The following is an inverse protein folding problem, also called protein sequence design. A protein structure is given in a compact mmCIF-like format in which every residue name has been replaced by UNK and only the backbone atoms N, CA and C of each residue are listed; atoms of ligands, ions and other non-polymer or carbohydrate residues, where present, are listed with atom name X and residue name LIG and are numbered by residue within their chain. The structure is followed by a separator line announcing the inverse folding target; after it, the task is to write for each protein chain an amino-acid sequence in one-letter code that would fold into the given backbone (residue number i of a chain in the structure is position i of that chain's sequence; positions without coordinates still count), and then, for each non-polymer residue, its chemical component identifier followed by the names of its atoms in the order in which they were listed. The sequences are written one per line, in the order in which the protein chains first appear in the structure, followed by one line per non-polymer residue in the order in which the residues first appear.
data_IF_101015620202
#
_entry.id   IF_101015620202
#
_cell.length_a   1.000
_cell.length_b   1.000
_cell.length_c   1.000
_cell.angle_alpha   90.00
_cell.angle_beta   90.00
_cell.angle_gamma   90.00
#
_symmetry.space_group_name_H-M   'P 1'
#
loop_
_entity.id
_entity.type
_entity.pdbx_description
1 polymer ?
#
# COMPACT_ATOMS: atom_id res chain seq x y z
N UNK A 1 -26.25 -13.04 -17.22
CA UNK A 1 -26.46 -11.84 -16.34
C UNK A 1 -25.23 -11.38 -15.61
N UNK A 2 -25.27 -10.17 -16.08
CA UNK A 2 -23.51 -9.81 -15.64
C UNK A 2 -23.38 -9.67 -14.25
N UNK A 3 -22.68 -10.01 -13.84
CA UNK A 3 -22.26 -10.24 -11.56
C UNK A 3 -22.04 -8.41 -11.86
N UNK A 4 -23.05 -7.65 -11.07
CA UNK A 4 -22.83 -6.56 -11.04
C UNK A 4 -21.90 -6.33 -9.81
N UNK A 5 -21.02 -7.08 -8.90
CA UNK A 5 -20.52 -7.27 -7.94
C UNK A 5 -19.10 -7.42 -8.69
N UNK A 6 -18.99 -7.46 -9.93
CA UNK A 6 -17.69 -7.61 -11.08
C UNK A 6 -16.70 -6.13 -10.43
N UNK A 7 -15.53 -5.65 -10.09
CA UNK A 7 -14.68 -4.61 -9.45
C UNK A 7 -14.50 -4.11 -10.76
N UNK A 8 -14.09 -4.60 -12.07
CA UNK A 8 -14.73 -3.19 -12.97
C UNK A 8 -15.72 -2.53 -13.27
N UNK A 9 -16.99 -3.61 -12.80
CA UNK A 9 -18.19 -2.11 -12.81
C UNK A 9 -18.05 -1.79 -11.96
N UNK A 10 -17.85 -2.27 -10.36
CA UNK A 10 -17.97 -1.35 -9.16
C UNK A 10 -17.33 -0.08 -9.21
N UNK A 11 -16.11 -0.15 -10.21
CA UNK A 11 -15.21 1.02 -10.44
C UNK A 11 -15.78 1.81 -11.26
N UNK A 12 -16.35 1.61 -12.26
CA UNK A 12 -16.75 1.92 -13.28
C UNK A 12 -18.51 2.77 -12.77
N UNK A 13 -18.97 2.40 -11.97
CA UNK A 13 -20.36 2.97 -11.11
C UNK A 13 -19.25 4.03 -10.14
N UNK A 14 -18.24 3.95 -9.81
CA UNK A 14 -17.69 4.54 -9.20
C UNK A 14 -17.70 5.76 -9.74
N UNK A 15 -16.81 5.98 -10.63
CA UNK A 15 -16.34 6.80 -11.90
C UNK A 15 -17.37 7.84 -12.35
N UNK A 16 -18.82 7.16 -12.88
CA UNK A 16 -20.07 7.59 -13.23
C UNK A 16 -20.47 8.44 -11.91
N UNK A 17 -20.21 8.57 -10.42
CA UNK A 17 -20.46 8.72 -9.56
C UNK A 17 -22.24 8.44 -9.27
N UNK A 18 -22.50 7.10 -9.54
CA UNK A 18 -23.51 6.72 -9.15
C UNK A 18 -23.93 6.14 -7.91
N UNK A 19 -24.72 7.17 -7.31
CA UNK A 19 -24.90 7.05 -5.28
C UNK A 19 -25.96 5.87 -5.77
N UNK A 20 -26.74 5.65 -6.60
CA UNK A 20 -28.26 4.62 -6.35
C UNK A 20 -27.37 3.20 -6.32
N UNK A 21 -26.11 3.13 -6.75
CA UNK A 21 -25.64 1.65 -7.29
C UNK A 21 -25.46 1.15 -6.00
N UNK A 22 -25.33 1.10 -4.88
CA UNK A 22 -25.19 0.52 -3.42
C UNK A 22 -26.99 -0.31 -2.97
N UNK A 23 -27.71 1.34 -3.42
CA UNK A 23 -29.52 0.74 -3.38
C UNK A 23 -29.73 -0.46 -4.28
N UNK A 24 -29.49 -0.78 -5.51
CA UNK A 24 -29.49 -1.61 -6.70
C UNK A 24 -28.64 -2.78 -6.06
N UNK A 25 -28.19 -3.32 -4.87
CA UNK A 25 -27.94 -4.57 -4.54
C UNK A 25 -28.90 -5.20 -4.05
N UNK A 26 -29.26 -6.26 -4.76
CA UNK A 26 -29.50 -7.34 -3.60
C UNK A 26 -29.34 -7.21 -1.99
N UNK A 27 -30.00 -8.07 -1.46
CA UNK A 27 -29.45 -8.67 0.20
C UNK A 27 -28.15 -9.40 0.10
N UNK A 28 -28.20 -10.22 -0.47
CA UNK A 28 -27.08 -11.11 -0.80
C UNK A 28 -25.86 -10.78 -1.32
N UNK A 29 -25.73 -9.63 -2.51
CA UNK A 29 -24.90 -8.76 -3.03
C UNK A 29 -24.30 -7.59 -1.78
N UNK A 30 -25.05 -6.94 -1.49
CA UNK A 30 -25.11 -6.16 0.07
C UNK A 30 -23.48 -6.88 0.74
N UNK A 31 -24.17 -8.28 1.33
CA UNK A 31 -23.48 -8.90 1.98
C UNK A 31 -22.29 -9.14 1.32
N UNK A 32 -21.37 -9.23 0.78
CA UNK A 32 -20.63 -9.77 -0.47
C UNK A 32 -19.41 -7.90 -0.92
N UNK A 33 -20.48 -7.26 -0.91
CA UNK A 33 -19.86 -5.58 -1.32
C UNK A 33 -18.47 -5.54 -0.31
N UNK A 34 -17.45 -5.39 -0.74
CA UNK A 34 -16.22 -4.91 -0.07
C UNK A 34 -16.08 -3.93 -0.17
N UNK A 35 -16.48 -2.76 0.59
CA UNK A 35 -15.95 -1.39 1.26
C UNK A 35 -14.65 -1.19 0.92
N UNK A 36 -13.84 -2.72 1.66
CA UNK A 36 -12.07 -2.22 1.43
C UNK A 36 -11.55 -2.52 0.17
N UNK A 37 -12.66 -2.92 -1.00
CA UNK A 37 -12.06 -2.95 -2.18
C UNK A 37 -12.05 -2.14 -3.03
N UNK A 38 -13.62 -1.28 -2.22
CA UNK A 38 -13.19 0.27 -3.09
C UNK A 38 -12.41 1.04 -2.55
N UNK A 39 -11.93 1.15 -1.69
CA UNK A 39 -10.89 2.14 -0.87
C UNK A 39 -9.56 1.68 -1.65
N UNK A 40 -8.93 0.18 -1.74
CA UNK A 40 -7.83 -0.12 -2.80
C UNK A 40 -8.02 -0.04 -3.62
N UNK A 41 -9.20 0.21 -4.60
CA UNK A 41 -8.85 0.15 -5.63
C UNK A 41 -9.48 1.44 -6.75
N UNK A 42 -9.83 2.39 -5.91
CA UNK A 42 -10.37 3.76 -5.97
C UNK A 42 -9.13 5.07 -6.01
N UNK A 43 -7.88 4.29 -5.35
CA UNK A 43 -7.12 5.27 -4.89
C UNK A 43 -6.13 4.90 -6.59
N UNK A 44 -5.96 3.94 -7.32
CA UNK A 44 -5.18 3.29 -7.93
C UNK A 44 -5.44 3.28 -9.64
N UNK A 45 -5.50 4.68 -10.72
CA UNK A 45 -5.74 4.60 -12.03
C UNK A 45 -4.49 4.50 -12.90
N UNK A 46 -4.99 3.34 -13.72
CA UNK A 46 -4.26 4.03 -15.47
C UNK A 46 -4.65 5.11 -15.83
N UNK A 47 -3.79 6.34 -15.53
CA UNK A 47 -3.93 7.60 -16.15
C UNK A 47 -2.81 8.37 -15.90
N UNK A 48 -3.11 9.61 -16.94
CA UNK A 48 -1.89 10.95 -16.89
C UNK A 48 -1.42 11.15 -15.23
N UNK A 49 -0.40 11.27 -15.52
CA UNK A 49 0.38 11.35 -13.56
C UNK A 49 -0.68 12.48 -12.40
N UNK A 50 -1.13 13.58 -12.91
CA UNK A 50 -2.32 14.65 -12.16
C UNK A 50 -3.77 13.70 -11.80
N UNK A 51 -3.89 12.81 -13.14
CA UNK A 51 -5.17 12.34 -12.55
C UNK A 51 -5.33 11.52 -11.57
N UNK A 52 -4.09 10.54 -11.33
CA UNK A 52 -3.42 9.81 -10.98
C UNK A 52 -3.36 10.33 -9.23
N UNK A 53 -2.43 11.55 -9.12
CA UNK A 53 -2.60 12.03 -7.88
C UNK A 53 -3.70 12.61 -7.34
N UNK A 54 -4.91 13.53 -8.17
CA UNK A 54 -6.38 13.22 -7.98
C UNK A 54 -6.45 12.20 -7.57
N UNK A 55 -7.10 11.04 -7.51
CA UNK A 55 -7.67 9.83 -7.38
C UNK A 55 -6.67 9.86 -5.92
N UNK A 56 -5.61 9.40 -5.95
CA UNK A 56 -4.94 9.49 -4.08
C UNK A 56 -5.57 10.53 -3.21
N UNK A 57 -4.96 11.70 -3.65
CA UNK A 57 -5.66 12.43 -2.37
C UNK A 57 -6.88 12.99 -2.19
N UNK A 58 -7.93 12.46 -3.19
CA UNK A 58 -9.15 12.42 -2.98
C UNK A 58 -10.04 11.61 -2.25
N UNK A 59 -8.83 9.84 -2.41
CA UNK A 59 -9.36 8.92 -1.96
C UNK A 59 -9.12 8.89 0.00
N UNK A 60 -7.30 9.54 -0.14
CA UNK A 60 -7.24 9.67 1.21
C UNK A 60 -8.16 10.44 2.05
N UNK A 61 -8.64 11.54 1.01
CA UNK A 61 -9.56 12.38 2.44
C UNK A 61 -11.19 12.23 2.15
N UNK A 62 -11.59 11.51 0.98
CA UNK A 62 -13.12 11.37 1.41
C UNK A 62 -13.40 10.15 2.17
N UNK A 63 -12.12 8.81 1.95
CA UNK A 63 -12.76 7.75 2.15
C UNK A 63 -11.59 7.13 3.55
N UNK A 64 -10.47 7.27 2.92
CA UNK A 64 -9.43 6.46 4.03
C UNK A 64 -9.85 7.05 5.42
N UNK A 65 -9.39 8.54 5.44
CA UNK A 65 -9.24 9.04 6.60
C UNK A 65 -10.34 8.50 7.66
N UNK A 66 -11.66 8.71 7.40
CA UNK A 66 -12.45 8.15 8.32
C UNK A 66 -13.20 6.75 8.19
N UNK A 67 -12.45 5.95 7.33
CA UNK A 67 -13.03 4.90 6.76
C UNK A 67 -12.90 3.76 7.58
N UNK A 68 -12.45 3.83 8.95
CA UNK A 68 -13.09 2.67 10.54
C UNK A 68 -14.00 2.81 11.26
N UNK A 69 -14.07 4.86 11.12
CA UNK A 69 -15.09 5.08 11.56
C UNK A 69 -16.72 5.17 10.98
N UNK A 70 -17.39 4.51 10.16
CA UNK A 70 -17.61 4.70 9.49
C UNK A 70 -18.18 3.33 8.76
N UNK A 71 -17.33 2.18 9.04
CA UNK A 71 -17.41 0.85 9.20
C UNK A 71 -19.08 0.32 9.27
N UNK A 72 -19.53 0.87 9.99
CA UNK A 72 -20.63 -0.17 10.55
C UNK A 72 -21.31 0.73 9.14
N UNK A 73 -21.62 1.66 8.44
CA UNK A 73 -22.76 1.94 7.05
C UNK A 73 -21.83 1.94 5.74
N UNK A 74 -22.07 0.35 5.52
CA UNK A 74 -21.12 0.12 3.86
C UNK A 74 -22.15 1.12 3.34
N UNK A 75 -23.65 1.68 3.28
CA UNK A 75 -23.73 2.75 2.14
C UNK A 75 -23.47 4.14 1.63
N UNK A 76 -22.69 4.63 3.26
CA UNK A 76 -22.19 6.06 3.76
C UNK A 76 -21.05 5.96 3.00
N UNK A 77 -19.85 4.57 2.99
CA UNK A 77 -18.74 4.40 2.76
C UNK A 77 -18.56 4.59 1.05
N UNK A 78 -19.66 4.13 0.62
CA UNK A 78 -20.06 3.81 -1.16
C UNK A 78 -20.55 5.19 -1.62
N UNK A 79 -20.92 6.24 -0.79
CA UNK A 79 -20.89 7.61 -0.82
C UNK A 79 -19.80 8.43 -0.60
N UNK A 80 -19.32 8.26 0.42
CA UNK A 80 -17.78 8.49 -0.01
C UNK A 80 -16.90 8.04 -1.14
N UNK A 81 -17.06 6.75 -1.34
CA UNK A 81 -15.87 6.40 -2.75
C UNK A 81 -16.59 7.07 -3.61
N UNK A 82 -17.73 7.19 -3.77
CA UNK A 82 -18.09 7.90 -5.39
C UNK A 82 -17.69 9.45 -5.02
N UNK A 83 -17.70 9.88 -4.06
CA UNK A 83 -16.60 11.14 -4.25
C UNK A 83 -15.44 11.39 -4.63
N UNK A 84 -14.80 10.46 -4.73
CA UNK A 84 -13.56 9.91 -4.49
C UNK A 84 -13.59 10.36 -6.09
N UNK A 85 -14.17 10.00 -7.35
CA UNK A 85 -13.78 10.60 -8.36
C UNK A 85 -14.05 11.69 -9.36
N UNK A 86 -13.19 12.67 -10.22
CA UNK A 86 -13.53 14.14 -10.55
C UNK A 86 -14.78 13.79 -11.56
N UNK A 87 -15.34 12.86 -12.01
CA UNK A 87 -16.58 12.80 -12.70
C UNK A 87 -16.62 12.89 -13.95
N UNK A 88 -15.42 12.96 -14.49
CA UNK A 88 -14.59 13.43 -15.93
C UNK A 88 -14.33 12.07 -16.95
N UNK A 89 -15.58 10.78 -16.72
CA UNK A 89 -14.97 9.41 -17.71
C UNK A 89 -15.13 8.33 -16.39
N UNK A 90 -14.82 7.12 -17.65
CA UNK A 90 -14.29 5.88 -16.64
C UNK A 90 -12.88 5.84 -16.92
N UNK A 91 -12.26 5.43 -15.74
CA UNK A 91 -10.97 4.99 -16.00
C UNK A 91 -10.52 3.29 -15.58
N UNK A 92 -9.50 2.74 -15.96
CA UNK A 92 -8.95 1.15 -15.73
C UNK A 92 -8.26 1.53 -14.59
N UNK A 93 -9.09 0.91 -13.41
CA UNK A 93 -8.33 0.85 -12.21
C UNK A 93 -7.84 -0.58 -12.31
N UNK A 94 -6.65 -0.49 -10.65
CA UNK A 94 -5.34 -1.78 -11.02
C UNK A 94 -5.30 -2.00 -9.40
N UNK A 95 -5.27 -3.03 -9.33
CA UNK A 95 -4.44 -3.78 -7.68
C UNK A 95 -2.84 -3.32 -7.92
N UNK A 96 -2.62 -2.68 -7.04
CA UNK A 96 -1.05 -2.29 -6.31
C UNK A 96 -0.78 -3.07 -5.54
N UNK A 97 -0.52 -4.16 -5.37
CA UNK A 97 -0.01 -5.27 -3.83
C UNK A 97 0.57 -4.31 -3.42
N UNK A 98 0.41 -4.44 -1.88
CA UNK A 98 1.70 -3.77 -0.88
C UNK A 98 2.71 -4.51 -1.20
N UNK A 99 3.81 -4.06 -1.08
CA UNK A 99 4.93 -4.31 -0.84
C UNK A 99 5.36 -4.66 0.47
N UNK A 100 5.48 -6.39 0.72
CA UNK A 100 5.78 -7.15 2.05
C UNK A 100 6.66 -6.15 2.26
N UNK A 101 6.28 -4.99 3.60
CA UNK A 101 7.78 -4.55 4.27
C UNK A 101 8.19 -5.99 4.77
N UNK A 102 9.57 -6.32 4.52
CA UNK A 102 10.46 -7.54 4.88
C UNK A 102 10.64 -7.02 6.63
N UNK A 103 9.79 -7.94 7.65
CA UNK A 103 10.29 -7.33 9.06
C UNK A 103 11.77 -7.71 9.15
N UNK A 104 12.42 -7.81 8.44
CA UNK A 104 14.12 -8.01 8.56
C UNK A 104 15.06 -7.25 7.54
N UNK A 105 15.97 -7.04 7.85
CA UNK A 105 17.26 -6.64 6.74
C UNK A 105 17.55 -7.78 6.02
N UNK A 106 17.18 -7.28 4.75
CA UNK A 106 17.32 -8.34 3.51
C UNK A 106 18.94 -8.36 3.01
N UNK A 107 19.96 -7.29 3.01
CA UNK A 107 20.86 -6.98 2.99
C UNK A 107 21.76 -7.39 4.06
N UNK A 108 22.68 -8.30 3.83
CA UNK A 108 23.58 -8.67 4.97
C UNK A 108 24.57 -7.66 5.75
N UNK A 109 24.77 -6.73 5.08
CA UNK A 109 25.59 -5.54 5.65
C UNK A 109 24.97 -4.76 6.65
N UNK A 110 23.07 -4.61 6.35
CA UNK A 110 22.32 -4.05 7.04
C UNK A 110 22.18 -5.08 8.33
N UNK A 111 22.36 -6.40 8.43
CA UNK A 111 21.72 -7.11 9.26
C UNK A 111 23.28 -7.21 10.28
N UNK A 112 24.34 -7.51 9.36
CA UNK A 112 25.64 -7.25 10.48
C UNK A 112 25.36 -5.57 11.25
N UNK A 113 25.00 -4.48 10.78
CA UNK A 113 25.06 -3.08 11.43
C UNK A 113 24.00 -3.23 12.49
N UNK A 114 23.04 -4.08 12.29
CA UNK A 114 21.53 -3.89 13.05
C UNK A 114 22.10 -4.75 14.50
N UNK A 115 22.85 -6.14 14.50
CA UNK A 115 23.48 -6.58 15.19
C UNK A 115 24.54 -6.21 16.02
N UNK A 116 25.15 -5.09 15.65
CA UNK A 116 26.40 -4.65 16.14
C UNK A 116 25.53 -2.75 16.86
N UNK A 117 24.66 -2.58 16.09
CA UNK A 117 23.98 -1.59 16.73
C UNK A 117 22.82 -1.36 16.81
N UNK A 118 22.22 -2.40 17.79
CA UNK A 118 20.52 -2.79 18.31
C UNK A 118 20.02 -1.69 18.73
N UNK A 119 20.38 -0.66 19.36
CA UNK A 119 19.64 0.62 19.86
C UNK A 119 19.16 1.54 18.30
N UNK A 120 19.80 1.39 17.58
CA UNK A 120 19.81 2.48 16.33
C UNK A 120 18.69 2.10 15.54
N UNK A 121 17.52 3.08 15.04
CA UNK A 121 16.79 3.13 14.36
C UNK A 121 17.23 2.16 12.81
N UNK A 122 16.21 2.13 12.18
CA UNK A 122 16.28 1.49 10.99
C UNK A 122 17.11 2.35 9.80
N UNK A 123 16.46 3.61 9.93
CA UNK A 123 17.00 4.87 8.93
C UNK A 123 18.46 5.31 9.21
N UNK A 124 18.93 5.10 10.48
CA UNK A 124 19.90 5.22 11.09
C UNK A 124 21.01 3.89 10.54
N UNK A 125 21.12 2.92 10.59
CA UNK A 125 21.67 1.48 10.13
C UNK A 125 21.52 1.94 8.51
N UNK A 126 20.23 1.94 7.95
CA UNK A 126 20.35 2.16 6.09
C UNK A 126 21.33 3.27 5.73
N UNK A 127 21.72 4.44 6.32
CA UNK A 127 22.54 5.32 6.58
C UNK A 127 23.90 4.86 6.64
N UNK A 128 23.95 4.30 7.42
CA UNK A 128 25.65 3.10 8.07
C UNK A 128 26.28 2.84 7.09
N UNK A 129 25.12 1.96 6.30
CA UNK A 129 25.20 0.85 5.03
C UNK A 129 25.66 1.60 3.93
N UNK A 130 25.28 2.93 3.81
CA UNK A 130 25.26 3.49 2.64
C UNK A 130 27.11 4.32 3.02
N UNK A 131 26.96 4.31 4.02
CA UNK A 131 28.10 5.64 4.40
C UNK A 131 29.87 4.67 4.49
N UNK A 132 29.20 3.26 4.92
CA UNK A 132 30.60 2.43 4.70
C UNK A 132 30.58 1.26 3.93
N UNK A 133 31.55 0.90 3.22
CA UNK A 133 31.62 0.06 1.57
C UNK A 133 31.85 -0.92 2.68
N UNK A 134 31.89 -2.46 1.61
CA UNK A 134 32.42 -3.62 2.04
C UNK A 134 33.54 -4.25 2.70
N UNK A 135 34.58 -3.34 2.60
CA UNK A 135 36.25 -3.23 2.94
C UNK A 135 36.09 -2.88 4.51
N UNK A 136 35.05 -1.60 4.65
CA UNK A 136 35.17 -1.31 6.32
C UNK A 136 34.45 -1.57 7.05
N UNK A 137 33.33 -2.41 6.68
CA UNK A 137 32.69 -3.41 7.16
C UNK A 137 33.22 -5.01 7.76
N UNK A 138 34.10 -5.45 7.06
CA UNK A 138 35.00 -6.58 6.92
C UNK A 138 35.95 -6.06 8.11
N UNK A 139 36.74 -4.53 7.88
CA UNK A 139 37.82 -4.52 8.89
C UNK A 139 37.06 -4.29 10.27
N UNK A 140 35.60 -3.93 10.51
CA UNK A 140 35.41 -3.58 11.56
C UNK A 140 34.65 -5.17 12.32
N UNK A 141 33.95 -6.13 11.60
CA UNK A 141 33.95 -7.24 11.70
C UNK A 141 35.15 -8.19 12.59
N UNK A 142 36.55 -7.97 11.77
CA UNK A 142 37.28 -8.10 12.34
C UNK A 142 38.01 -7.58 13.58
N UNK A 143 37.94 -6.58 13.95
CA UNK A 143 38.31 -5.47 15.15
C UNK A 143 37.35 -6.22 15.96
N UNK A 144 36.33 -6.91 15.96
CA UNK A 144 34.95 -7.34 16.93
C UNK A 144 35.54 -9.27 16.95
N UNK A 145 36.56 -9.46 16.31
CA UNK A 145 37.43 -10.76 16.85
C UNK A 145 36.61 -11.89 16.06
N UNK A 146 35.88 -11.43 14.76
CA UNK A 146 35.23 -12.41 13.80
C UNK A 146 36.14 -13.19 13.10
N UNK A 147 35.80 -14.43 12.82
CA UNK A 147 37.41 -15.29 12.27
C UNK A 147 36.69 -15.06 10.41
N UNK A 148 37.49 -15.05 9.43
CA UNK A 148 37.48 -15.36 8.22
C UNK A 148 36.44 -16.10 7.60
N UNK A 149 36.30 -16.94 8.38
CA UNK A 149 35.06 -18.29 7.92
C UNK A 149 33.84 -17.82 7.96
N UNK A 150 33.98 -16.68 9.25
CA UNK A 150 32.28 -16.02 9.55
C UNK A 150 31.92 -15.06 9.18
N UNK A 151 32.89 -14.10 8.77
CA UNK A 151 33.00 -13.01 7.65
C UNK A 151 32.22 -13.11 6.16
N UNK A 152 32.88 -14.44 5.56
CA UNK A 152 32.54 -14.89 4.39
C UNK A 152 30.86 -15.57 4.53
N UNK A 153 30.65 -15.76 5.16
CA UNK A 153 29.27 -16.15 5.66
C UNK A 153 28.24 -15.18 5.67
N UNK A 154 28.66 -14.29 6.97
CA UNK A 154 27.68 -13.10 7.30
C UNK A 154 27.89 -11.88 6.35
N UNK A 155 28.75 -11.27 5.94
CA UNK A 155 29.25 -10.45 4.79
C UNK A 155 29.60 -10.65 3.49
#
# INVERSE_FOLDING_TARGET
MSDKLNINNEMAQLDRKNTQFYDELTDEERKKFSTYLMLRWSSQVQAASNIQAYYVMSCNQNLNKNFFDIAKHPKLQWLCATAVSPGIGTFKHQWIANKKKNSGYENKHLKFLAALYPHLKRDEIELMAKLNNKQDLIKKAQELGWDDKRIKTEL
#
